data_IF_105530170942
#
_entry.id   IF_105530170942
#
_cell.length_a   1.000
_cell.length_b   1.000
_cell.length_c   1.000
_cell.angle_alpha   90.00
_cell.angle_beta   90.00
_cell.angle_gamma   90.00
#
_symmetry.space_group_name_H-M   'P 1'
#
loop_
_entity.id
_entity.type
_entity.pdbx_description
1 polymer ?
#
# COMPACT_ATOMS: atom_id res chain seq x y z
N UNK A 1 25.10 11.38 31.53
CA UNK A 1 24.47 10.32 32.57
C UNK A 1 23.84 9.44 32.15
N UNK A 2 22.81 9.30 31.23
CA UNK A 2 22.34 7.77 30.66
C UNK A 2 22.85 7.20 30.23
N UNK A 3 23.74 7.23 29.46
CA UNK A 3 25.24 6.51 28.55
C UNK A 3 25.42 5.34 29.88
N UNK A 4 26.16 5.97 31.35
CA UNK A 4 26.88 5.47 32.19
C UNK A 4 25.77 4.59 32.86
N UNK A 5 24.71 4.63 32.82
CA UNK A 5 23.74 4.40 33.79
C UNK A 5 23.30 2.76 32.73
N UNK A 6 23.15 3.31 31.40
CA UNK A 6 22.98 1.74 30.88
C UNK A 6 23.74 1.27 30.74
N UNK A 7 25.26 1.34 30.78
CA UNK A 7 26.00 0.67 30.64
C UNK A 7 26.12 -0.09 31.86
N UNK A 8 25.77 0.25 33.06
CA UNK A 8 26.33 -0.20 34.06
C UNK A 8 24.69 -1.19 34.69
N UNK A 9 23.68 -1.27 33.78
CA UNK A 9 22.80 -2.47 34.10
C UNK A 9 23.38 -3.66 33.66
N UNK A 10 23.10 -5.02 34.52
CA UNK A 10 23.54 -6.02 34.42
C UNK A 10 22.27 -6.94 33.79
N UNK A 11 22.29 -7.32 32.31
CA UNK A 11 21.69 -7.88 31.77
C UNK A 11 22.61 -9.32 31.08
N UNK A 12 21.23 -9.88 30.23
CA UNK A 12 21.45 -10.76 29.07
C UNK A 12 22.10 -10.77 28.00
N UNK A 13 22.82 -10.45 27.38
CA UNK A 13 23.70 -10.13 26.18
C UNK A 13 24.45 -8.76 26.17
N UNK A 14 24.57 -7.51 25.39
CA UNK A 14 25.88 -6.71 25.19
C UNK A 14 24.81 -5.59 24.58
N UNK A 15 25.20 -4.24 24.80
CA UNK A 15 24.78 -3.36 23.75
C UNK A 15 25.53 -3.11 22.51
N UNK A 16 25.04 -3.13 21.57
CA UNK A 16 25.59 -3.22 20.07
C UNK A 16 25.98 -1.60 19.96
N UNK A 17 24.69 -0.62 20.15
CA UNK A 17 25.05 0.77 20.50
C UNK A 17 24.09 1.14 21.22
N UNK A 18 24.26 2.80 21.48
CA UNK A 18 23.49 3.79 22.28
C UNK A 18 23.33 5.08 21.41
N UNK A 19 22.40 5.06 20.93
CA UNK A 19 21.67 6.20 19.79
C UNK A 19 21.51 7.28 20.79
N UNK A 20 21.67 9.02 20.43
CA UNK A 20 20.69 9.87 20.93
C UNK A 20 19.56 10.08 19.48
N UNK A 21 18.88 10.26 19.40
CA UNK A 21 17.78 11.08 18.03
C UNK A 21 17.24 11.71 18.40
N UNK A 22 16.89 13.63 17.72
CA UNK A 22 16.74 14.89 17.65
C UNK A 22 15.40 14.52 16.84
N UNK A 23 14.19 14.59 16.78
CA UNK A 23 13.08 14.64 16.27
C UNK A 23 12.09 15.38 17.10
N UNK A 24 12.29 16.60 16.41
CA UNK A 24 11.16 17.88 16.77
C UNK A 24 9.97 18.06 15.76
N UNK A 25 9.82 16.80 14.47
CA UNK A 25 8.91 17.08 13.97
C UNK A 25 7.36 16.67 14.78
N UNK A 26 6.33 17.67 13.93
CA UNK A 26 5.07 16.80 15.39
C UNK A 26 4.10 15.72 14.88
N UNK A 27 4.56 15.34 13.24
CA UNK A 27 4.45 14.10 12.80
C UNK A 27 5.05 13.01 13.94
N UNK A 28 4.09 12.09 13.95
CA UNK A 28 4.59 10.51 14.44
C UNK A 28 4.78 9.88 13.09
N UNK A 29 6.58 9.86 13.27
CA UNK A 29 7.23 9.70 12.07
C UNK A 29 8.32 9.63 12.46
N UNK A 30 9.37 8.03 12.22
CA UNK A 30 10.43 7.94 12.36
C UNK A 30 11.55 8.53 11.53
N UNK A 31 11.70 9.97 12.16
CA UNK A 31 12.71 10.91 11.24
C UNK A 31 13.31 11.10 12.26
N UNK A 32 14.72 11.75 11.55
CA UNK A 32 16.06 12.45 12.71
C UNK A 32 16.31 13.40 12.38
N UNK A 33 15.67 15.01 12.42
CA UNK A 33 17.13 15.64 12.69
C UNK A 33 18.47 15.44 12.91
N UNK A 34 18.87 15.26 13.61
CA UNK A 34 20.25 14.67 14.30
C UNK A 34 20.24 13.54 14.79
N UNK A 35 21.59 12.66 14.58
CA UNK A 35 21.46 11.30 15.64
C UNK A 35 23.00 11.31 15.94
N UNK A 36 23.19 11.13 17.17
CA UNK A 36 24.50 10.72 17.95
C UNK A 36 24.76 9.76 18.52
N UNK A 37 25.77 9.16 17.98
CA UNK A 37 26.10 7.43 18.13
C UNK A 37 26.97 7.82 19.60
N UNK A 38 26.27 7.67 20.55
CA UNK A 38 26.85 7.75 22.24
C UNK A 38 27.68 6.74 22.33
N UNK A 39 27.49 5.21 22.05
CA UNK A 39 27.84 4.23 22.18
C UNK A 39 28.41 3.26 21.45
N UNK A 40 28.98 2.44 20.77
CA UNK A 40 28.79 1.38 19.67
C UNK A 40 29.16 1.92 18.33
N UNK A 41 28.03 1.15 18.17
CA UNK A 41 27.42 1.20 16.09
C UNK A 41 25.73 1.96 16.25
N UNK A 42 25.59 2.56 15.21
CA UNK A 42 24.43 2.43 14.69
C UNK A 42 23.20 1.41 13.92
N UNK A 43 24.10 0.22 14.08
CA UNK A 43 23.36 -0.42 13.52
C UNK A 43 23.72 -2.12 14.51
N UNK A 44 22.64 -3.12 13.81
CA UNK A 44 23.12 -4.70 14.36
C UNK A 44 22.32 -5.50 13.56
N UNK A 45 22.65 -6.38 13.61
CA UNK A 45 22.31 -7.68 12.44
C UNK A 45 21.44 -8.43 13.32
N UNK A 46 20.42 -8.74 12.58
CA UNK A 46 19.49 -10.01 12.61
C UNK A 46 19.64 -11.28 11.53
N UNK A 47 19.57 -12.20 11.79
CA UNK A 47 19.29 -13.24 10.28
C UNK A 47 18.29 -13.82 10.44
N UNK A 48 17.44 -14.18 9.62
CA UNK A 48 16.13 -14.46 8.60
C UNK A 48 16.49 -15.75 7.90
N UNK A 49 16.18 -17.10 8.21
CA UNK A 49 16.22 -17.98 6.84
C UNK A 49 17.35 -18.14 5.93
N UNK A 50 18.88 -18.13 7.05
CA UNK A 50 20.11 -17.87 6.94
C UNK A 50 20.95 -16.42 6.19
N UNK A 51 19.75 -15.80 5.70
CA UNK A 51 20.70 -14.61 5.43
C UNK A 51 20.25 -13.07 6.17
N UNK A 52 21.34 -13.02 6.22
CA UNK A 52 21.93 -11.86 7.47
C UNK A 52 21.74 -10.08 6.64
N UNK A 53 20.84 -9.46 7.48
CA UNK A 53 20.09 -8.02 7.09
C UNK A 53 21.11 -7.12 8.62
N UNK A 54 21.75 -6.09 8.08
CA UNK A 54 22.40 -4.85 8.84
C UNK A 54 20.92 -4.47 9.03
N UNK A 55 20.31 -3.56 10.40
CA UNK A 55 19.42 -3.03 10.86
C UNK A 55 19.77 -1.34 11.45
N UNK A 56 19.53 -0.66 10.61
CA UNK A 56 19.61 0.71 11.46
C UNK A 56 18.29 1.47 12.22
N UNK A 57 18.31 2.14 12.88
CA UNK A 57 16.71 2.26 13.67
C UNK A 57 15.70 2.93 12.91
N UNK A 58 16.09 3.54 11.56
CA UNK A 58 15.61 3.99 10.46
C UNK A 58 14.98 2.97 9.33
N UNK A 59 15.58 1.77 9.42
CA UNK A 59 15.03 0.70 8.73
C UNK A 59 14.08 -0.31 9.41
N UNK A 60 13.17 -0.42 8.64
CA UNK A 60 11.62 -1.19 8.53
C UNK A 60 12.33 -2.94 8.67
N UNK A 61 11.65 -3.11 9.95
CA UNK A 61 12.09 -4.71 9.81
C UNK A 61 10.88 -5.49 11.11
N UNK A 62 10.74 -6.99 10.67
CA UNK A 62 9.93 -7.33 11.31
C UNK A 62 10.41 -7.27 12.88
N UNK A 63 9.78 -6.73 14.07
CA UNK A 63 10.28 -7.10 14.99
C UNK A 63 9.95 -8.58 15.94
N UNK A 64 9.25 -9.41 15.65
CA UNK A 64 9.02 -10.85 15.51
C UNK A 64 9.93 -11.51 14.55
N UNK A 65 10.96 -12.12 14.80
CA UNK A 65 11.84 -12.27 13.78
C UNK A 65 11.94 -14.19 13.41
N UNK A 66 10.96 -14.71 14.42
CA UNK A 66 10.96 -16.32 14.13
C UNK A 66 9.25 -16.26 13.26
N UNK A 67 8.61 -14.77 14.02
CA UNK A 67 6.96 -15.07 13.14
C UNK A 67 7.74 -14.44 11.83
N UNK A 68 8.43 -13.66 11.47
CA UNK A 68 8.76 -13.15 9.92
C UNK A 68 9.50 -14.30 9.04
N UNK A 69 10.11 -15.34 9.63
CA UNK A 69 10.59 -16.73 9.02
C UNK A 69 9.17 -16.97 8.57
N UNK A 70 8.25 -17.26 9.60
CA UNK A 70 6.81 -18.16 9.39
C UNK A 70 6.56 -17.23 7.87
N UNK A 71 5.98 -16.27 8.29
CA UNK A 71 5.56 -15.17 7.08
C UNK A 71 6.23 -15.39 5.88
N UNK A 72 7.51 -15.49 6.07
CA UNK A 72 8.43 -15.07 4.79
C UNK A 72 8.49 -16.60 3.74
N UNK A 73 8.79 -17.56 4.73
CA UNK A 73 8.63 -18.70 4.19
C UNK A 73 7.07 -19.50 3.49
N UNK A 74 6.20 -19.04 4.44
CA UNK A 74 5.08 -19.14 3.62
C UNK A 74 4.53 -18.11 2.48
N UNK A 75 5.32 -17.17 1.90
CA UNK A 75 5.17 -16.04 0.95
C UNK A 75 6.12 -17.29 0.12
N UNK A 76 7.22 -17.26 0.22
CA UNK A 76 8.20 -18.13 -0.68
C UNK A 76 7.41 -19.27 -0.91
N UNK A 77 7.16 -19.88 -0.39
CA UNK A 77 5.85 -21.67 -0.34
C UNK A 77 5.04 -20.97 -1.49
N UNK A 78 4.56 -19.83 -1.44
CA UNK A 78 3.60 -19.73 -2.85
C UNK A 78 4.08 -18.56 -3.98
N UNK A 79 5.15 -18.47 -3.99
CA UNK A 79 5.71 -17.97 -5.01
C UNK A 79 6.60 -19.50 -5.74
N UNK A 80 6.73 -20.09 -4.68
CA UNK A 80 7.39 -21.72 -5.35
C UNK A 80 8.94 -21.65 -5.83
N UNK A 81 9.00 -22.71 -6.79
CA UNK A 81 9.78 -22.55 -7.97
C UNK A 81 10.14 -21.57 -9.03
N UNK A 82 10.75 -20.56 -9.04
CA UNK A 82 10.89 -19.76 -10.43
C UNK A 82 12.03 -19.13 -11.20
N UNK A 83 12.97 -20.52 -10.71
CA UNK A 83 14.39 -20.26 -11.29
C UNK A 83 14.56 -19.60 -12.59
N UNK A 84 13.87 -19.70 -13.73
CA UNK A 84 13.87 -18.99 -15.19
C UNK A 84 13.33 -17.97 -15.34
N UNK A 85 12.91 -17.26 -13.81
CA UNK A 85 11.84 -16.26 -13.89
C UNK A 85 12.29 -14.61 -13.37
N UNK A 86 11.59 -13.65 -13.87
CA UNK A 86 11.84 -12.68 -13.45
C UNK A 86 10.93 -11.98 -12.02
N UNK A 87 10.80 -11.86 -11.09
CA UNK A 87 10.12 -11.74 -9.64
C UNK A 87 10.20 -9.80 -9.54
N UNK A 88 9.10 -9.27 -9.52
CA UNK A 88 9.08 -8.05 -9.05
C UNK A 88 8.49 -8.43 -7.37
N UNK A 89 8.93 -7.43 -6.68
CA UNK A 89 8.86 -7.36 -4.89
C UNK A 89 8.24 -5.58 -5.17
N UNK A 90 6.68 -5.46 -5.04
CA UNK A 90 6.69 -4.15 -5.28
C UNK A 90 6.01 -3.70 -3.77
N UNK A 91 6.70 -2.58 -3.37
CA UNK A 91 6.95 -1.78 -1.94
C UNK A 91 8.05 -3.12 -1.35
N UNK A 92 9.06 -3.07 -1.70
CA UNK A 92 10.12 -4.00 -1.12
C UNK A 92 10.95 -3.07 -0.30
N UNK A 93 10.72 -1.96 0.72
CA UNK A 93 11.16 -1.85 1.76
C UNK A 93 12.74 -2.14 1.46
N UNK A 94 13.44 -2.09 2.71
CA UNK A 94 14.70 -3.11 2.47
C UNK A 94 15.60 -3.73 2.18
N UNK A 95 14.20 -4.57 1.17
CA UNK A 95 14.51 -5.46 0.48
C UNK A 95 14.51 -7.12 0.98
N UNK A 96 13.73 -7.10 2.12
CA UNK A 96 14.12 -8.31 2.92
C UNK A 96 13.00 -9.22 1.95
N UNK A 97 11.87 -9.49 1.46
CA UNK A 97 11.42 -10.57 1.01
C UNK A 97 11.93 -10.49 -0.67
N UNK A 98 12.64 -9.65 -1.60
CA UNK A 98 13.19 -9.69 -2.38
C UNK A 98 14.81 -10.38 -2.36
N UNK A 99 15.02 -10.38 -1.35
CA UNK A 99 16.49 -11.39 -1.08
C UNK A 99 15.94 -12.76 -0.41
N UNK A 100 14.67 -12.90 -0.06
CA UNK A 100 14.27 -14.13 0.59
C UNK A 100 13.85 -15.11 -0.64
N UNK A 101 13.55 -14.56 -1.70
CA UNK A 101 13.11 -14.98 -2.90
C UNK A 101 14.62 -14.91 -3.69
N UNK A 102 15.53 -14.53 -3.62
CA UNK A 102 16.50 -14.36 -4.92
C UNK A 102 16.76 -15.85 -5.06
N UNK A 103 17.08 -16.83 -3.91
CA UNK A 103 17.63 -17.89 -4.15
C UNK A 103 16.90 -19.33 -5.23
N UNK A 104 15.64 -18.70 -5.20
CA UNK A 104 14.71 -19.59 -6.21
C UNK A 104 14.14 -18.52 -7.39
N UNK A 105 14.61 -17.77 -7.76
CA UNK A 105 14.17 -16.88 -8.60
C UNK A 105 15.21 -16.43 -9.69
N UNK A 106 15.46 -16.49 -10.96
CA UNK A 106 16.38 -15.37 -12.15
C UNK A 106 16.97 -14.66 -11.79
N UNK A 107 16.01 -13.52 -11.35
CA UNK A 107 16.06 -12.14 -10.96
C UNK A 107 15.40 -11.56 -10.20
N UNK A 108 15.49 -10.88 -9.36
CA UNK A 108 14.57 -9.85 -8.56
C UNK A 108 14.54 -8.68 -8.85
N UNK A 109 13.51 -8.01 -8.79
CA UNK A 109 13.93 -6.35 -9.31
C UNK A 109 12.71 -5.57 -7.91
N UNK A 110 13.53 -5.25 -6.86
CA UNK A 110 12.43 -4.40 -5.44
C UNK A 110 12.38 -3.35 -6.29
N UNK A 111 11.09 -2.61 -6.02
CA UNK A 111 10.83 -1.11 -6.13
C UNK A 111 10.46 -0.83 -4.84
N UNK A 112 10.82 0.71 -3.82
CA UNK A 112 10.84 0.92 -3.06
C UNK A 112 10.39 2.60 -2.89
N UNK A 113 10.13 3.23 -2.51
CA UNK A 113 9.71 4.94 -2.84
C UNK A 113 10.75 5.45 -2.00
N UNK A 114 11.14 5.11 -0.85
CA UNK A 114 11.87 5.47 0.08
C UNK A 114 13.45 5.05 -0.23
N UNK A 115 14.72 5.86 -0.81
CA UNK A 115 15.18 6.38 -1.29
C UNK A 115 16.42 5.49 -0.01
N UNK A 116 16.64 5.90 0.99
CA UNK A 116 17.20 4.96 1.99
C UNK A 116 17.15 3.46 2.38
N UNK A 117 15.96 3.51 2.34
CA UNK A 117 15.38 1.72 2.12
C UNK A 117 15.91 0.97 1.20
N UNK A 118 16.25 1.98 0.00
CA UNK A 118 16.79 1.01 -1.12
C UNK A 118 18.36 1.15 -1.40
N UNK A 119 18.79 1.89 -0.51
CA UNK A 119 20.12 2.03 -0.38
C UNK A 119 20.64 0.70 0.69
N UNK A 120 19.90 0.64 1.86
CA UNK A 120 20.20 -0.38 2.58
C UNK A 120 19.77 -1.84 1.71
N UNK A 121 18.47 -2.04 1.01
CA UNK A 121 18.37 -3.38 0.24
C UNK A 121 19.77 -3.20 -0.23
N UNK A 122 20.34 -2.59 -0.96
CA UNK A 122 21.74 -2.53 -1.93
C UNK A 122 22.76 -3.13 -1.37
N UNK A 123 23.20 -2.89 0.18
CA UNK A 123 23.95 -3.25 0.79
C UNK A 123 24.19 -4.31 1.63
N UNK A 124 22.92 -4.81 1.91
CA UNK A 124 22.27 -6.26 2.15
C UNK A 124 22.30 -7.19 1.38
N UNK A 125 21.82 -6.89 -0.18
CA UNK A 125 21.95 -7.75 -0.86
C UNK A 125 23.78 -8.51 -1.34
N UNK A 126 24.36 -6.91 -0.98
CA UNK A 126 25.23 -7.56 -1.27
C UNK A 126 26.28 -8.17 -0.03
N UNK A 127 25.86 -7.70 1.04
CA UNK A 127 26.47 -8.64 2.57
C UNK A 127 25.97 -10.25 2.16
N UNK A 128 25.27 -10.54 1.36
CA UNK A 128 24.53 -12.18 1.33
C UNK A 128 25.03 -12.42 0.43
N UNK A 129 25.80 -11.68 -1.16
CA UNK A 129 26.19 -12.62 -1.95
C UNK A 129 24.83 -12.79 -2.95
N UNK A 130 23.81 -11.73 -3.06
CA UNK A 130 23.16 -11.93 -4.09
C UNK A 130 23.11 -10.97 -5.30
N UNK A 131 24.10 -11.25 -6.04
CA UNK A 131 23.98 -11.06 -7.32
C UNK A 131 22.61 -10.58 -8.61
N UNK A 132 21.96 -11.11 -7.66
CA UNK A 132 20.35 -11.83 -8.80
C UNK A 132 19.52 -10.22 -8.10
N UNK A 133 19.88 -9.50 -7.46
CA UNK A 133 18.43 -8.81 -6.84
C UNK A 133 19.15 -7.07 -7.33
N UNK A 134 17.94 -6.90 -7.76
CA UNK A 134 17.87 -5.22 -8.27
C UNK A 134 16.99 -4.58 -7.41
N UNK A 135 17.30 -3.17 -7.34
CA UNK A 135 16.78 -2.15 -5.94
C UNK A 135 16.28 -1.02 -6.97
N UNK A 136 15.08 -0.36 -6.85
CA UNK A 136 14.78 1.15 -8.03
C UNK A 136 14.11 1.72 -6.75
N UNK A 137 14.47 3.03 -6.76
CA UNK A 137 13.99 3.80 -5.80
C UNK A 137 13.20 4.90 -6.70
N UNK A 138 11.87 4.74 -5.97
CA UNK A 138 10.63 5.58 -6.95
C UNK A 138 9.42 5.36 -6.59
N UNK A 139 8.19 5.70 -6.86
CA UNK A 139 6.84 5.76 -6.78
C UNK A 139 6.93 4.24 -7.77
N UNK A 140 5.90 3.42 -7.01
CA UNK A 140 5.33 1.68 -7.93
C UNK A 140 4.63 2.69 -9.56
N UNK A 141 3.68 4.05 -8.96
CA UNK A 141 3.05 3.68 -10.50
C UNK A 141 3.92 4.70 -11.17
N UNK A 142 5.11 5.21 -11.62
CA UNK A 142 5.99 5.79 -12.30
C UNK A 142 6.74 4.91 -12.79
N UNK A 143 7.35 4.18 -11.49
CA UNK A 143 8.84 2.83 -12.14
C UNK A 143 7.94 2.18 -12.75
N UNK A 144 6.85 1.90 -12.67
CA UNK A 144 6.15 0.50 -13.63
C UNK A 144 6.01 0.99 -14.93
N UNK A 145 6.17 2.38 -15.49
CA UNK A 145 5.90 2.51 -16.44
C UNK A 145 7.20 2.48 -17.35
N UNK A 146 8.34 3.04 -16.74
CA UNK A 146 10.08 3.36 -16.77
C UNK A 146 10.73 2.02 -17.36
N UNK A 147 10.00 0.64 -16.22
CA UNK A 147 11.02 -0.58 -16.47
C UNK A 147 10.36 -1.27 -17.31
N UNK A 148 11.70 -1.34 -18.21
CA UNK A 148 11.16 -2.16 -19.81
C UNK A 148 11.20 -3.54 -19.67
N UNK A 149 12.03 -4.20 -18.46
CA UNK A 149 11.59 -5.31 -17.81
C UNK A 149 10.11 -5.89 -17.37
N UNK A 150 9.71 -6.75 -17.98
CA UNK A 150 8.51 -7.81 -17.94
C UNK A 150 8.71 -8.70 -16.45
N UNK A 151 7.90 -8.72 -15.52
CA UNK A 151 7.59 -9.30 -14.19
C UNK A 151 7.16 -10.70 -15.19
N UNK A 152 7.72 -11.90 -14.75
CA UNK A 152 6.37 -13.33 -14.68
C UNK A 152 5.91 -13.27 -13.24
N UNK A 153 6.36 -12.82 -12.63
CA UNK A 153 5.52 -12.85 -10.89
C UNK A 153 6.17 -12.03 -10.30
N UNK A 154 4.44 -11.41 -9.64
CA UNK A 154 4.73 -10.00 -8.77
C UNK A 154 4.42 -10.78 -7.26
N UNK A 155 5.25 -9.76 -5.88
CA UNK A 155 5.32 -9.86 -5.02
C UNK A 155 4.61 -8.63 -4.32
N UNK A 156 3.66 -8.56 -3.55
CA UNK A 156 3.20 -6.93 -2.85
C UNK A 156 2.76 -6.79 -1.61
N UNK A 157 3.38 -5.95 -0.80
CA UNK A 157 3.86 -6.11 0.14
C UNK A 157 3.23 -4.65 1.04
N UNK A 158 2.27 -3.86 0.25
CA UNK A 158 1.66 -2.69 0.70
C UNK A 158 1.41 -2.09 1.81
N UNK A 159 1.81 -0.95 2.07
CA UNK A 159 1.14 -0.31 3.21
C UNK A 159 -0.43 -0.05 3.75
N UNK A 160 -0.77 -0.39 5.43
CA UNK A 160 -1.48 -0.31 5.91
C UNK A 160 -3.05 -0.08 5.41
N UNK A 161 -2.78 0.52 4.84
CA UNK A 161 -3.89 1.21 3.59
C UNK A 161 -4.19 0.49 2.30
N UNK A 162 -3.53 -0.37 1.75
CA UNK A 162 -3.39 -1.22 0.85
C UNK A 162 -2.80 -0.07 -0.31
N UNK A 163 -2.92 -0.90 -1.40
CA UNK A 163 -2.50 -0.48 -2.67
C UNK A 163 -3.65 0.29 -3.48
N UNK A 164 -3.02 1.73 -4.11
CA UNK A 164 -3.52 2.91 -4.41
C UNK A 164 -4.19 2.42 -5.88
N UNK A 165 -5.42 2.67 -5.79
CA UNK A 165 -6.04 1.50 -7.11
C UNK A 165 -5.86 2.15 -8.04
N UNK A 166 -5.09 3.73 -9.02
CA UNK A 166 -3.81 3.68 -10.12
C UNK A 166 -3.26 2.50 -9.83
N UNK A 167 -2.31 2.17 -9.19
CA UNK A 167 -1.51 1.17 -9.03
C UNK A 167 -1.64 -0.33 -9.36
N UNK A 168 -2.85 -0.54 -8.57
CA UNK A 168 -3.60 -1.93 -8.83
C UNK A 168 -3.82 -1.70 -10.85
N UNK A 169 -4.78 -1.09 -11.05
CA UNK A 169 -4.63 -1.16 -12.76
C UNK A 169 -3.53 -1.29 -13.10
N UNK A 170 -2.44 -0.35 -13.29
CA UNK A 170 -1.11 -0.56 -13.87
C UNK A 170 -0.66 -2.33 -13.31
N UNK A 171 -0.80 -2.81 -12.59
CA UNK A 171 0.17 -4.39 -11.75
C UNK A 171 -0.99 -5.02 -12.58
N UNK A 172 -2.13 -5.11 -12.69
CA UNK A 172 -3.09 -5.90 -13.65
C UNK A 172 -2.46 -5.79 -15.34
N UNK A 173 -2.45 -5.07 -15.81
CA UNK A 173 -1.94 -4.50 -16.88
C UNK A 173 -0.65 -5.19 -17.45
N UNK A 174 0.06 -5.59 -16.47
CA UNK A 174 1.23 -6.59 -16.87
C UNK A 174 0.96 -7.63 -17.01
N UNK A 175 -0.34 -8.39 -16.89
CA UNK A 175 -1.44 -10.01 -17.05
C UNK A 175 -0.30 -10.74 -16.58
N UNK A 176 0.20 -10.86 -15.38
CA UNK A 176 1.07 -11.88 -15.17
C UNK A 176 0.15 -12.83 -13.98
N UNK A 177 0.65 -13.91 -14.79
CA UNK A 177 -0.12 -15.30 -14.65
C UNK A 177 -0.43 -15.54 -12.52
N UNK A 178 0.53 -15.13 -12.09
CA UNK A 178 0.81 -15.50 -10.40
C UNK A 178 1.46 -14.32 -9.65
N UNK A 179 0.57 -13.94 -8.89
CA UNK A 179 1.05 -13.18 -7.36
C UNK A 179 0.80 -13.31 -6.23
N UNK A 180 1.67 -13.23 -5.13
CA UNK A 180 1.14 -12.89 -4.30
C UNK A 180 1.45 -11.85 -3.39
N UNK A 181 0.62 -11.30 -2.41
CA UNK A 181 -0.17 -10.69 -1.58
C UNK A 181 0.26 -10.77 -0.19
N UNK A 182 1.37 -9.96 0.76
CA UNK A 182 1.09 -10.05 1.82
C UNK A 182 0.41 -8.39 2.41
N UNK A 183 -0.16 -8.80 3.68
CA UNK A 183 -0.93 -7.49 4.15
C UNK A 183 -1.00 -7.90 5.27
N UNK A 184 -0.69 -6.71 6.29
CA UNK A 184 -0.41 -6.48 7.84
C UNK A 184 -2.02 -5.86 7.74
N UNK A 185 -3.51 -5.72 7.48
CA UNK A 185 -5.02 -5.30 7.58
C UNK A 185 -5.57 -5.55 6.43
N UNK A 186 -6.18 -6.96 7.10
CA UNK A 186 -7.27 -7.60 6.57
C UNK A 186 -8.42 -6.67 5.50
N UNK A 187 -8.83 -5.52 5.98
CA UNK A 187 -10.02 -4.92 5.66
C UNK A 187 -9.77 -4.20 4.28
N UNK A 188 -8.13 -3.79 4.16
CA UNK A 188 -7.76 -2.95 2.53
C UNK A 188 -7.21 -4.36 1.63
N UNK A 189 -6.72 -5.59 2.15
CA UNK A 189 -6.79 -6.72 1.36
C UNK A 189 -8.48 -7.23 0.71
N UNK A 190 -9.36 -7.18 1.82
CA UNK A 190 -10.35 -7.37 0.87
C UNK A 190 -11.24 -6.58 0.05
N UNK A 191 -11.10 -4.93 0.22
CA UNK A 191 -11.33 -4.21 -0.29
C UNK A 191 -10.12 -4.75 -1.86
N UNK A 192 -8.61 -4.92 -1.85
CA UNK A 192 -8.25 -4.52 -3.10
C UNK A 192 -7.80 -6.42 -3.88
N UNK A 193 -8.57 -7.42 -2.98
CA UNK A 193 -8.89 -8.56 -3.57
C UNK A 193 -9.88 -8.37 -4.05
N UNK A 194 -11.07 -7.97 -4.16
CA UNK A 194 -12.44 -7.38 -4.98
C UNK A 194 -12.01 -6.79 -5.97
N UNK A 195 -10.70 -5.99 -6.83
CA UNK A 195 -10.41 -5.46 -7.75
C UNK A 195 -9.63 -6.31 -8.07
N UNK A 196 -8.92 -7.04 -7.64
CA UNK A 196 -8.29 -7.98 -8.89
C UNK A 196 -9.36 -9.28 -9.27
N UNK A 197 -9.93 -9.76 -8.74
CA UNK A 197 -11.12 -10.64 -8.97
C UNK A 197 -11.76 -10.35 -9.98
N UNK A 198 -12.37 -8.82 -10.10
CA UNK A 198 -13.29 -8.54 -10.82
C UNK A 198 -12.77 -8.36 -12.12
N UNK A 199 -11.02 -8.55 -12.05
CA UNK A 199 -10.04 -8.26 -13.71
C UNK A 199 -9.52 -9.68 -13.92
N UNK A 200 -10.74 -10.58 -13.45
CA UNK A 200 -10.16 -12.24 -13.77
C UNK A 200 -8.59 -12.70 -12.67
N UNK A 201 -8.51 -12.12 -11.85
CA UNK A 201 -7.81 -12.80 -10.83
C UNK A 201 -8.58 -14.24 -10.10
N UNK A 202 -8.04 -15.04 -9.58
CA UNK A 202 -8.77 -16.17 -8.49
C UNK A 202 -8.12 -16.20 -7.10
N UNK A 203 -8.37 -16.04 -6.02
CA UNK A 203 -7.62 -16.80 -5.01
C UNK A 203 -7.62 -17.85 -4.84
N UNK A 204 -6.10 -18.16 -4.83
CA UNK A 204 -5.81 -19.49 -4.87
C UNK A 204 -5.61 -20.08 -3.45
N UNK A 205 -4.98 -19.30 -2.59
CA UNK A 205 -4.38 -20.22 -1.31
C UNK A 205 -4.15 -18.66 -0.26
N UNK A 206 -5.17 -18.82 0.79
CA UNK A 206 -4.66 -17.67 1.83
C UNK A 206 -4.35 -18.51 3.35
N UNK A 207 -3.35 -17.69 3.95
CA UNK A 207 -2.62 -18.30 5.07
C UNK A 207 -3.00 -16.92 5.95
N UNK A 208 -3.37 -17.03 7.33
CA UNK A 208 -2.83 -16.03 8.46
C UNK A 208 -1.82 -16.41 8.89
N UNK A 209 -1.01 -15.57 9.52
CA UNK A 209 0.50 -15.78 10.31
C UNK A 209 0.04 -15.30 11.25
N UNK A 210 0.17 -15.09 13.01
CA UNK A 210 -0.08 -14.55 13.91
C UNK A 210 1.66 -14.06 14.20
N UNK A 211 2.05 -12.94 13.78
CA UNK A 211 3.13 -12.35 13.98
C UNK A 211 3.42 -11.69 15.43
N UNK A 212 1.54 -11.05 15.90
CA UNK A 212 2.14 -10.51 17.14
C UNK A 212 1.14 -11.27 17.88
N UNK A 213 1.33 -12.37 18.94
CA UNK A 213 0.72 -13.01 20.13
C UNK A 213 -0.42 -11.86 20.95
N UNK A 214 -1.42 -12.57 21.02
CA UNK A 214 -2.19 -11.39 22.18
C UNK A 214 -2.43 -10.18 21.56
N UNK A 215 -2.55 -9.99 20.17
CA UNK A 215 -3.15 -8.23 19.70
C UNK A 215 -4.47 -8.98 18.89
N UNK A 216 -4.47 -7.98 18.41
CA UNK A 216 -5.55 -8.18 16.96
C UNK A 216 -5.04 -8.17 15.70
N UNK A 217 -3.88 -7.98 15.60
CA UNK A 217 -2.97 -7.78 14.60
C UNK A 217 -2.33 -8.78 13.43
N UNK A 218 -2.47 -9.46 12.05
CA UNK A 218 -2.32 -10.49 11.69
C UNK A 218 -2.30 -10.34 10.48
N UNK A 219 -1.16 -10.69 10.02
CA UNK A 219 -0.57 -11.02 8.46
C UNK A 219 -1.21 -12.17 7.86
N UNK A 220 -1.68 -11.50 6.34
CA UNK A 220 -2.48 -12.38 5.69
C UNK A 220 -1.74 -12.46 4.29
N UNK A 221 -1.17 -13.89 4.16
CA UNK A 221 -0.83 -14.28 2.72
C UNK A 221 -1.74 -14.61 1.47
N UNK A 222 -1.63 -14.22 0.47
CA UNK A 222 -2.77 -14.49 -0.39
C UNK A 222 -1.46 -15.20 -1.65
N UNK A 223 -2.17 -16.11 -2.32
CA UNK A 223 -1.71 -16.23 -3.69
C UNK A 223 -2.98 -16.03 -4.35
N UNK A 224 -3.00 -15.32 -5.38
CA UNK A 224 -3.05 -15.07 -6.66
C UNK A 224 -2.86 -15.54 -8.15
N UNK A 225 -4.07 -15.84 -8.99
CA UNK A 225 -3.52 -16.95 -9.71
C UNK A 225 -4.95 -16.06 -11.33
N UNK A 226 -4.46 -15.77 -12.61
CA UNK A 226 -5.13 -15.10 -13.15
C UNK A 226 -5.80 -16.33 -14.42
N UNK A 227 -7.15 -16.55 -14.32
CA UNK A 227 -7.58 -17.28 -14.67
C UNK A 227 -7.47 -17.28 -16.49
N UNK A 228 -7.09 -18.28 -17.06
CA UNK A 228 -6.59 -18.43 -18.51
C UNK A 228 -7.98 -18.25 -19.99
N UNK A 229 -9.35 -18.52 -18.93
CA UNK A 229 -10.19 -18.55 -19.81
C UNK A 229 -11.15 -17.33 -20.10
N UNK A 230 -10.24 -16.28 -19.31
CA UNK A 230 -11.36 -14.93 -18.94
C UNK A 230 -10.94 -14.28 -20.70
N UNK A 231 -11.70 -14.28 -21.39
CA UNK A 231 -11.59 -13.24 -22.22
C UNK A 231 -10.43 -11.70 -21.88
N UNK A 232 -9.21 -11.63 -22.45
CA UNK A 232 -9.05 -9.88 -23.04
C UNK A 232 -10.04 -9.55 -23.12
N UNK A 233 -10.73 -8.76 -22.43
CA UNK A 233 -11.63 -7.69 -22.49
C UNK A 233 -10.87 -6.29 -23.03
N UNK A 234 -10.40 -6.20 -24.27
CA UNK A 234 -9.50 -4.87 -24.89
C UNK A 234 -10.77 -3.74 -24.64
N UNK A 235 -10.80 -3.00 -23.67
CA UNK A 235 -11.90 -1.98 -23.73
C UNK A 235 -11.22 -0.75 -24.52
N UNK A 236 -11.50 -0.99 -25.75
CA UNK A 236 -11.24 0.28 -26.49
C UNK A 236 -12.37 0.98 -26.21
N UNK A 237 -11.74 1.98 -25.22
CA UNK A 237 -12.46 3.11 -24.50
C UNK A 237 -13.06 3.78 -26.26
N UNK A 238 -14.31 3.72 -26.62
CA UNK A 238 -14.54 4.57 -27.92
C UNK A 238 -14.80 5.83 -26.82
N UNK A 239 -14.83 7.05 -27.27
CA UNK A 239 -15.12 8.20 -26.70
C UNK A 239 -17.12 8.46 -26.42
N UNK A 240 -17.62 7.96 -26.85
CA UNK A 240 -19.25 7.73 -27.35
C UNK A 240 -20.08 6.88 -26.82
N UNK A 241 -19.82 5.94 -26.56
CA UNK A 241 -21.01 4.85 -26.24
C UNK A 241 -21.42 5.37 -24.29
N UNK A 242 -22.77 5.36 -24.64
CA UNK A 242 -23.39 5.84 -23.28
C UNK A 242 -23.22 4.91 -21.98
N UNK A 243 -22.32 5.01 -21.21
CA UNK A 243 -21.90 3.74 -20.10
C UNK A 243 -23.22 3.39 -19.60
N UNK A 244 -23.49 2.08 -19.43
CA UNK A 244 -24.31 1.38 -18.25
C UNK A 244 -24.28 1.48 -16.73
N UNK A 245 -23.83 3.01 -16.63
CA UNK A 245 -23.56 3.42 -15.04
C UNK A 245 -25.16 3.96 -14.65
N UNK A 246 -25.47 3.10 -13.29
CA UNK A 246 -27.04 3.76 -12.73
C UNK A 246 -26.86 5.24 -12.53
N UNK A 247 -28.04 5.86 -12.61
CA UNK A 247 -27.70 8.06 -12.42
C UNK A 247 -26.65 7.68 -11.13
N UNK A 248 -26.66 6.41 -10.12
CA UNK A 248 -26.46 7.22 -8.96
C UNK A 248 -24.63 7.08 -9.03
N UNK A 249 -24.22 6.17 -9.62
CA UNK A 249 -22.94 5.91 -10.10
C UNK A 249 -22.19 7.57 -11.22
N UNK A 250 -23.05 7.81 -11.96
CA UNK A 250 -22.87 8.71 -12.62
C UNK A 250 -22.60 10.10 -11.92
N UNK A 251 -23.69 10.42 -10.65
CA UNK A 251 -23.85 11.79 -10.09
C UNK A 251 -22.69 11.89 -8.47
N UNK A 252 -21.73 11.67 -8.73
CA UNK A 252 -20.60 11.42 -7.80
C UNK A 252 -20.62 13.05 -7.32
N UNK A 253 -19.86 13.01 -6.08
CA UNK A 253 -19.91 14.60 -6.06
C UNK A 253 -19.05 15.57 -6.47
N UNK A 254 -17.95 14.89 -6.94
CA UNK A 254 -16.92 15.19 -7.89
C UNK A 254 -17.69 16.07 -8.95
N UNK A 255 -17.97 15.21 -9.49
CA UNK A 255 -18.97 15.50 -10.87
C UNK A 255 -20.06 16.79 -10.90
N UNK A 256 -20.96 16.64 -9.76
CA UNK A 256 -21.47 17.34 -9.72
C UNK A 256 -21.52 18.79 -9.33
N UNK A 257 -20.32 18.93 -8.89
CA UNK A 257 -18.99 20.31 -8.81
C UNK A 257 -18.98 20.41 -9.96
N UNK A 258 -17.98 20.11 -10.09
CA UNK A 258 -17.55 20.29 -11.91
C UNK A 258 -18.52 20.95 -13.15
N UNK A 259 -20.14 20.30 -12.99
CA UNK A 259 -21.30 20.17 -13.87
C UNK A 259 -21.78 21.90 -13.24
N UNK A 260 -21.71 22.46 -11.76
CA UNK A 260 -22.20 23.46 -11.44
C UNK A 260 -21.39 24.13 -11.58
N UNK A 261 -19.80 24.32 -12.23
CA UNK A 261 -19.22 25.28 -12.19
C UNK A 261 -18.90 25.45 -13.16
N UNK A 262 -18.70 24.26 -14.15
CA UNK A 262 -18.82 24.88 -15.86
C UNK A 262 -20.23 25.39 -16.46
N UNK A 263 -20.99 24.80 -16.25
CA UNK A 263 -22.20 25.52 -16.83
C UNK A 263 -22.62 27.31 -15.79
N UNK A 264 -22.86 27.14 -14.81
CA UNK A 264 -22.91 28.45 -14.04
C UNK A 264 -21.87 29.38 -13.49
N UNK A 265 -20.39 29.06 -13.31
CA UNK A 265 -19.25 29.37 -12.84
C UNK A 265 -19.37 29.81 -11.52
N UNK A 266 -19.93 28.52 -10.50
CA UNK A 266 -20.49 28.88 -9.26
C UNK A 266 -19.57 27.17 -8.41
N UNK A 267 -18.88 27.28 -7.58
CA UNK A 267 -18.04 26.67 -6.81
C UNK A 267 -19.44 26.14 -5.79
N UNK A 268 -19.32 25.08 -5.29
CA UNK A 268 -21.00 24.74 -4.36
C UNK A 268 -19.35 23.45 -3.70
N UNK A 269 -20.08 23.64 -2.50
CA UNK A 269 -19.86 22.27 -1.25
C UNK A 269 -20.25 21.42 -0.70
N UNK A 270 -19.41 20.36 -0.66
CA UNK A 270 -19.68 18.85 -0.83
C UNK A 270 -21.22 19.16 0.54
N UNK A 271 -21.08 19.48 1.57
CA UNK A 271 -22.10 19.83 2.35
C UNK A 271 -23.20 20.31 2.35
N UNK A 272 -23.63 21.15 1.03
CA UNK A 272 -24.77 21.45 0.13
C UNK A 272 -25.24 20.51 -0.78
N UNK A 273 -24.20 20.15 -1.73
CA UNK A 273 -24.90 18.72 -2.14
C UNK A 273 -25.69 17.73 -1.46
N UNK A 274 -25.39 17.30 -0.04
CA UNK A 274 -25.44 16.63 0.78
C UNK A 274 -26.57 16.99 1.06
N UNK A 275 -26.97 18.42 1.78
CA UNK A 275 -28.55 18.97 2.07
C UNK A 275 -29.13 18.86 0.69
N UNK A 276 -29.10 19.38 -0.83
CA UNK A 276 -29.86 19.26 -1.86
C UNK A 276 -30.49 17.69 -1.70
N UNK A 277 -29.72 17.04 -1.57
CA UNK A 277 -30.05 15.43 -1.78
C UNK A 277 -30.86 14.91 -1.54
N UNK A 278 -30.63 15.24 0.66
CA UNK A 278 -31.83 15.12 1.29
C UNK A 278 -33.01 16.10 1.16
N UNK A 279 -33.04 16.97 0.83
CA UNK A 279 -34.07 17.65 0.16
C UNK A 279 -34.94 17.21 -0.97
N UNK A 280 -34.36 16.23 -1.45
CA UNK A 280 -35.11 15.92 -2.73
C UNK A 280 -35.41 14.18 -2.47
N UNK A 281 -35.33 13.79 -0.84
CA UNK A 281 -35.72 12.69 -0.99
C UNK A 281 -34.47 11.02 -1.47
N UNK A 282 -33.46 11.69 -1.97
CA UNK A 282 -32.36 10.65 -1.69
C UNK A 282 -31.45 9.99 -1.39
N UNK A 283 -31.42 9.04 -1.70
CA UNK A 283 -30.28 7.86 0.12
C UNK A 283 -28.96 8.33 -0.33
N UNK A 284 -28.42 8.55 1.00
CA UNK A 284 -27.13 9.48 1.02
C UNK A 284 -26.37 8.35 1.62
N UNK A 285 -26.48 6.89 1.65
CA UNK A 285 -25.37 6.58 2.16
C UNK A 285 -25.40 6.49 3.79
N UNK A 286 -24.63 5.96 4.39
CA UNK A 286 -24.11 5.54 5.88
C UNK A 286 -22.64 6.30 5.98
N UNK A 287 -22.68 7.78 6.65
CA UNK A 287 -21.49 8.85 6.78
C UNK A 287 -21.07 8.34 7.69
N UNK A 288 -19.54 8.15 7.27
CA UNK A 288 -18.72 7.38 8.46
C UNK A 288 -18.08 8.19 8.90
N UNK A 289 -17.82 9.51 8.65
CA UNK A 289 -17.61 10.69 9.41
C UNK A 289 -18.72 11.76 10.07
N UNK A 290 -18.78 11.07 11.18
CA UNK A 290 -19.75 11.92 11.94
C UNK A 290 -18.78 13.16 12.71
N UNK A 291 -19.30 14.38 12.64
CA UNK A 291 -18.48 15.72 13.21
C UNK A 291 -18.51 15.21 14.99
N UNK A 292 -17.02 15.32 16.10
CA UNK A 292 -16.91 15.15 16.62
C UNK A 292 -17.74 16.12 17.73
N UNK A 293 -18.21 17.20 17.31
CA UNK A 293 -18.99 18.42 18.04
C UNK A 293 -20.53 18.07 18.40
N UNK A 294 -20.75 18.48 19.54
CA UNK A 294 -22.70 18.15 19.90
C UNK A 294 -23.30 19.06 19.55
N UNK A 295 -22.76 20.29 18.33
CA UNK A 295 -23.82 20.96 17.92
C UNK A 295 -22.93 21.64 16.53
N UNK A 296 -23.05 21.08 15.39
CA UNK A 296 -21.88 21.52 14.37
C UNK A 296 -23.33 22.62 13.84
N UNK A 297 -22.79 23.56 13.49
CA UNK A 297 -23.45 24.84 13.01
C UNK A 297 -22.91 24.51 11.67
N UNK A 298 -24.46 23.36 11.23
CA UNK A 298 -24.49 23.22 9.39
C UNK A 298 -24.63 25.15 8.71
N UNK A 299 -24.39 25.24 8.25
CA UNK A 299 -24.98 26.43 6.77
C UNK A 299 -25.34 25.61 6.10
N UNK A 300 -26.67 26.97 5.57
CA UNK A 300 -27.94 26.41 5.27
C UNK A 300 -26.69 26.58 3.61
N UNK A 301 -27.36 25.87 2.61
CA UNK A 301 -27.05 26.16 1.45
C UNK A 301 -28.07 27.15 0.35
N UNK A 302 -27.29 27.92 -0.04
CA UNK A 302 -27.91 29.36 -0.82
C UNK A 302 -29.24 28.61 -2.16
N UNK A 303 -30.54 29.24 -1.76
CA UNK A 303 -31.44 29.11 -2.57
C UNK A 303 -30.67 28.99 -4.06
N UNK A 304 -29.96 30.18 -4.62
CA UNK A 304 -29.56 30.27 -5.95
C UNK A 304 -28.54 28.82 -6.25
N UNK A 305 -27.94 28.48 -5.35
CA UNK A 305 -27.21 26.95 -4.83
C UNK A 305 -27.87 25.84 -5.30
N UNK A 306 -29.15 25.88 -4.58
CA UNK A 306 -29.59 24.65 -4.48
C UNK A 306 -30.59 24.45 -6.06
N UNK A 307 -31.09 25.66 -6.86
CA UNK A 307 -31.32 25.24 -7.85
C UNK A 307 -30.34 24.46 -9.35
N UNK A 308 -28.80 24.98 -8.57
CA UNK A 308 -27.68 25.11 -9.69
C UNK A 308 -27.89 23.14 -9.17
N UNK A 309 -27.41 22.84 -8.19
CA UNK A 309 -27.66 21.33 -7.88
C UNK A 309 -28.45 20.61 -8.03
N UNK A 310 -29.59 21.01 -7.99
CA UNK A 310 -30.93 20.18 -8.29
C UNK A 310 -30.78 20.35 -9.94
N UNK A 311 -30.12 20.98 -10.70
CA UNK A 311 -30.25 20.91 -11.94
C UNK A 311 -29.03 19.70 -12.58
N UNK A 312 -27.82 19.73 -11.59
CA UNK A 312 -26.71 18.62 -11.90
C UNK A 312 -27.51 17.43 -11.68
N UNK A 313 -28.37 17.36 -10.53
CA UNK A 313 -28.87 15.83 -10.18
C UNK A 313 -30.20 15.68 -11.36
N UNK A 314 -30.48 16.67 -11.87
CA UNK A 314 -31.73 16.10 -13.09
C UNK A 314 -30.82 15.34 -14.11
N UNK A 315 -29.74 16.52 -14.34
CA UNK A 315 -28.81 16.05 -15.60
C UNK A 315 -28.21 14.80 -15.41
N UNK A 316 -27.68 14.54 -14.06
CA UNK A 316 -27.44 12.89 -14.14
C UNK A 316 -28.42 11.69 -13.73
N UNK A 317 -29.92 11.99 -13.66
CA UNK A 317 -31.13 11.17 -13.86
C UNK A 317 -31.43 10.67 -12.41
N UNK A 318 -30.93 11.64 -11.35
CA UNK A 318 -31.42 11.48 -10.10
C UNK A 318 -32.55 12.03 -9.54
N UNK A 319 -32.89 13.02 -10.36
CA UNK A 319 -34.26 14.08 -10.09
C UNK A 319 -35.50 13.69 -11.77
#
# INVERSE_FOLDING_TARGET
EWKKTLLALKMEGSFAGILHIRNDTLADVVQSDETTVLYGKGYFYEELLGLKFQITPFSFFQTNSLGAEVLYETARGYVGETKDKVVFDLYSGTGTISQIIAPVAKKVVGVEIVEEAVGAAKENAALNGLDNCKFIAGDVLKVLDEIEEKPDYIILDPPRDGIHPKAIGKIIEYGVENMVYISCKPTSLARDLQIFMDRGYKVEKICCVDMFPNTYHVETVVKLSLKKDTPKIEVTMKPDEESNYTPEEKATYPKIKEYVKDKYGVNVHTSYIAQVKRMCGLDMGENYNKSKKENPEVKQCPQEKVEYIKDALRHYGLL
#
